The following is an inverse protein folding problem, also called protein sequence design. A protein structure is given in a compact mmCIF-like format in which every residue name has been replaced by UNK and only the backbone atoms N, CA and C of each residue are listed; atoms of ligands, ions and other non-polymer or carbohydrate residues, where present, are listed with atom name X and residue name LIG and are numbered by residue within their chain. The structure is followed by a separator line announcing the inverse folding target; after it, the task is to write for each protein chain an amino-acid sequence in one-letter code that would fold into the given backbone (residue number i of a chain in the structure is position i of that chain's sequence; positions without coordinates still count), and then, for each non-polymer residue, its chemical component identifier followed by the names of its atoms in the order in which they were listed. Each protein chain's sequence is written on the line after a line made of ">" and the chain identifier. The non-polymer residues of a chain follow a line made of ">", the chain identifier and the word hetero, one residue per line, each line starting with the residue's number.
data_IF_842243837323
#
_entry.id   IF_842243837323
#
_cell.length_a   1.000
_cell.length_b   1.000
_cell.length_c   1.000
_cell.angle_alpha   90.00
_cell.angle_beta   90.00
_cell.angle_gamma   90.00
#
_symmetry.space_group_name_H-M   'P 1'
#
loop_
_entity.id
_entity.type
_entity.pdbx_description
1 polymer ?
#
# COMPACT_ATOMS: atom_id res chain seq x y z
N UNK A 1 -2.49 18.23 -13.94
CA UNK A 1 -1.77 17.32 -14.43
C UNK A 1 0.06 17.54 -14.18
N UNK A 2 -0.43 18.60 -15.69
CA UNK A 2 1.40 18.68 -16.23
C UNK A 2 2.18 19.19 -15.07
N UNK A 3 1.70 20.29 -14.48
CA UNK A 3 2.51 21.14 -13.36
C UNK A 3 2.38 20.28 -12.16
N UNK A 4 1.84 19.62 -11.71
CA UNK A 4 1.64 18.68 -10.52
C UNK A 4 3.10 17.65 -10.89
N UNK A 5 3.22 17.03 -11.72
CA UNK A 5 4.35 16.25 -12.16
C UNK A 5 5.60 17.45 -12.56
N UNK A 6 5.79 17.51 -13.01
CA UNK A 6 6.99 18.67 -12.82
C UNK A 6 7.48 19.28 -11.58
N UNK A 7 6.89 19.86 -10.94
CA UNK A 7 7.32 20.42 -9.23
C UNK A 7 7.37 19.01 -8.34
N UNK A 8 6.31 17.73 -8.80
CA UNK A 8 6.59 16.47 -8.10
C UNK A 8 8.19 15.93 -8.25
N UNK A 9 8.71 16.59 -9.61
CA UNK A 9 9.89 15.81 -10.41
C UNK A 9 10.82 17.02 -9.45
N UNK A 10 10.47 18.36 -9.66
CA UNK A 10 11.44 19.30 -9.23
C UNK A 10 11.82 19.07 -7.86
N UNK A 11 10.60 19.15 -6.90
CA UNK A 11 10.87 18.38 -5.56
C UNK A 11 11.96 17.11 -5.10
N UNK A 12 11.76 16.37 -5.59
CA UNK A 12 12.42 14.77 -5.87
C UNK A 12 14.11 15.28 -5.93
N UNK A 13 14.26 16.31 -7.06
CA UNK A 13 15.49 16.66 -6.93
C UNK A 13 16.42 18.13 -6.04
N UNK A 14 15.66 18.89 -5.61
CA UNK A 14 15.61 19.60 -4.74
C UNK A 14 15.93 18.90 -3.20
N UNK A 15 15.44 17.88 -2.94
CA UNK A 15 15.52 16.57 -1.75
C UNK A 15 17.25 16.02 -1.79
N UNK A 16 17.15 15.43 -3.10
CA UNK A 16 18.43 14.78 -3.49
C UNK A 16 19.40 15.65 -2.91
N UNK A 17 19.54 17.47 -3.49
CA UNK A 17 19.99 18.08 -3.30
C UNK A 17 20.75 18.50 -1.85
N UNK A 18 19.25 18.73 -0.86
CA UNK A 18 19.56 19.06 0.02
C UNK A 18 20.21 17.65 1.41
N UNK A 19 19.54 16.46 1.15
CA UNK A 19 20.27 15.13 1.43
C UNK A 19 21.32 14.78 1.25
N UNK A 20 22.36 15.45 -0.04
CA UNK A 20 23.45 15.02 -0.36
C UNK A 20 24.73 16.47 -0.03
N UNK A 21 23.83 17.39 0.92
CA UNK A 21 24.25 18.63 1.43
C UNK A 21 25.22 19.53 0.50
N UNK A 22 24.83 19.58 -1.16
CA UNK A 22 25.25 20.67 -2.47
C UNK A 22 24.03 21.50 -2.52
N UNK A 23 23.16 21.80 -1.63
CA UNK A 23 22.36 22.90 -1.46
C UNK A 23 22.51 23.72 -0.38
N UNK A 24 23.20 23.70 0.32
CA UNK A 24 23.66 24.25 1.85
C UNK A 24 23.03 25.95 2.51
N UNK A 25 22.39 26.46 1.12
CA UNK A 25 22.01 27.77 1.52
C UNK A 25 20.63 27.78 -0.16
N UNK A 26 19.50 27.89 0.27
CA UNK A 26 18.62 28.08 -0.30
C UNK A 26 17.41 26.81 -0.62
N UNK A 27 18.28 25.59 -0.82
CA UNK A 27 17.87 24.06 -1.08
C UNK A 27 16.88 23.89 0.23
N UNK A 28 16.75 24.10 1.02
CA UNK A 28 15.53 23.77 2.23
C UNK A 28 14.32 24.58 1.98
N UNK A 29 14.55 25.81 1.57
CA UNK A 29 13.52 26.83 1.10
C UNK A 29 12.66 26.79 -0.40
N UNK A 30 13.66 25.85 -1.37
CA UNK A 30 12.88 25.71 -2.56
C UNK A 30 12.17 24.35 -1.90
N UNK A 31 12.95 23.32 -1.69
CA UNK A 31 11.78 22.56 -1.07
C UNK A 31 10.73 22.62 -0.25
N UNK A 32 11.09 23.18 0.61
CA UNK A 32 9.79 23.97 1.53
C UNK A 32 8.66 24.17 0.66
N UNK A 33 8.99 24.86 -0.46
CA UNK A 33 7.97 25.59 -1.64
C UNK A 33 7.52 24.71 -2.84
N UNK A 34 8.41 24.08 -2.75
CA UNK A 34 7.80 22.69 -3.89
C UNK A 34 7.04 21.93 -2.88
N UNK A 35 7.04 21.50 -1.94
CA UNK A 35 6.18 20.75 -1.04
C UNK A 35 5.16 21.17 -0.85
N UNK A 36 4.97 22.58 -0.90
CA UNK A 36 3.85 23.22 -0.35
C UNK A 36 2.83 23.35 -1.71
N UNK A 37 3.43 23.64 -3.06
CA UNK A 37 2.80 23.77 -4.21
C UNK A 37 2.44 22.26 -4.78
N UNK A 38 3.00 21.01 -4.46
CA UNK A 38 2.56 19.68 -4.24
C UNK A 38 1.54 19.67 -3.13
N UNK A 39 1.75 19.36 -2.81
CA UNK A 39 0.38 19.78 -1.01
C UNK A 39 -1.13 20.00 -2.07
N UNK A 40 -0.97 21.44 -1.90
CA UNK A 40 -1.98 22.11 -2.88
C UNK A 40 -2.41 21.17 -4.01
N UNK A 41 -2.00 21.37 -5.41
CA UNK A 41 -1.85 20.51 -6.40
C UNK A 41 -2.75 18.89 -5.89
N UNK A 42 -1.91 18.33 -4.88
CA UNK A 42 -2.89 16.90 -4.43
C UNK A 42 -3.92 16.98 -3.96
N UNK A 43 -4.17 17.96 -2.77
CA UNK A 43 -5.38 18.18 -2.20
C UNK A 43 -6.69 18.68 -2.93
N UNK A 44 -6.22 19.57 -4.14
CA UNK A 44 -7.10 19.99 -5.22
C UNK A 44 -7.41 18.88 -5.61
N UNK A 45 -6.52 17.39 -6.09
CA UNK A 45 -6.73 16.12 -6.90
C UNK A 45 -7.88 15.57 -6.09
N UNK A 46 -7.34 15.54 -4.38
CA UNK A 46 -8.24 14.56 -3.94
C UNK A 46 -9.59 15.37 -3.75
N UNK A 47 -9.75 16.21 -3.76
CA UNK A 47 -11.44 16.91 -3.55
C UNK A 47 -12.17 16.71 -5.17
N UNK A 48 -11.25 16.76 -6.23
CA UNK A 48 -12.20 16.17 -7.54
C UNK A 48 -12.45 14.73 -7.69
N UNK A 49 -11.59 13.67 -7.46
CA UNK A 49 -11.42 12.57 -7.09
C UNK A 49 -13.12 11.22 -6.66
N UNK A 50 -13.20 10.62 -6.83
CA UNK A 50 -14.27 10.05 -6.34
C UNK A 50 -13.59 9.55 -4.82
N UNK A 51 -14.86 9.72 -3.82
CA UNK A 51 -14.75 9.63 -2.47
C UNK A 51 -14.44 7.90 -2.74
N UNK A 52 -13.20 7.76 -1.71
CA UNK A 52 -12.82 6.47 -2.05
C UNK A 52 -14.15 5.87 -0.66
N UNK A 53 -13.85 5.08 -0.99
CA UNK A 53 -15.17 4.34 0.16
C UNK A 53 -14.59 4.68 1.42
N UNK A 54 -15.42 4.76 2.66
CA UNK A 54 -14.69 4.51 3.80
C UNK A 54 -14.60 3.20 3.81
N UNK A 55 -13.80 3.00 4.98
CA UNK A 55 -13.15 1.63 4.90
C UNK A 55 -14.14 0.68 5.65
N UNK A 56 -14.73 -0.04 4.73
CA UNK A 56 -15.52 -1.15 5.11
C UNK A 56 -14.60 -1.94 5.79
N UNK A 57 -15.07 -1.99 7.41
CA UNK A 57 -14.84 -2.86 8.35
C UNK A 57 -13.39 -3.49 8.50
N UNK A 58 -12.98 -4.28 9.63
CA UNK A 58 -11.86 -4.94 10.04
C UNK A 58 -12.16 -6.13 9.07
N UNK A 59 -11.40 -7.04 8.45
CA UNK A 59 -11.14 -7.61 7.29
C UNK A 59 -10.79 -9.00 8.43
N UNK A 60 -11.59 -9.85 8.94
CA UNK A 60 -12.02 -10.92 9.79
C UNK A 60 -10.80 -11.84 8.81
N UNK A 61 -9.72 -12.14 8.82
CA UNK A 61 -8.64 -12.77 8.36
C UNK A 61 -9.22 -14.22 9.06
N UNK A 62 -9.90 -15.56 8.46
CA UNK A 62 -9.59 -16.47 9.33
C UNK A 62 -8.06 -16.81 9.85
N UNK A 63 -7.82 -16.81 11.53
CA UNK A 63 -6.54 -16.85 11.94
C UNK A 63 -6.54 -18.32 11.43
N UNK A 64 -5.47 -19.14 11.20
CA UNK A 64 -5.05 -20.66 11.00
C UNK A 64 -5.22 -20.99 12.50
N UNK A 65 -5.67 -21.46 12.95
CA UNK A 65 -5.62 -22.87 14.15
C UNK A 65 -4.85 -23.60 13.74
N UNK A 66 -4.21 -22.86 15.82
CA UNK A 66 -3.10 -23.82 16.26
C UNK A 66 -1.57 -24.30 15.70
N UNK A 67 -0.59 -23.66 16.06
CA UNK A 67 0.57 -24.09 15.29
C UNK A 67 1.07 -25.74 16.02
N UNK A 68 0.37 -26.83 16.51
CA UNK A 68 0.22 -27.71 16.94
C UNK A 68 -0.34 -28.78 15.80
N UNK A 69 -0.84 -28.65 14.47
CA UNK A 69 -1.13 -29.51 13.72
C UNK A 69 0.43 -30.06 13.09
N UNK A 70 0.65 -31.28 13.14
CA UNK A 70 1.73 -32.28 12.76
C UNK A 70 1.13 -32.30 11.18
N UNK A 71 2.05 -32.45 10.28
CA UNK A 71 1.88 -32.17 8.97
C UNK A 71 1.38 -33.79 8.06
N UNK A 72 1.44 -34.71 8.39
CA UNK A 72 1.59 -36.08 8.27
C UNK A 72 0.05 -35.90 7.38
N UNK A 73 -0.53 -35.41 6.63
CA UNK A 73 -1.80 -35.64 6.18
C UNK A 73 -2.00 -35.03 4.85
N UNK A 74 -0.72 -35.40 3.87
CA UNK A 74 -0.84 -35.29 2.27
C UNK A 74 -0.47 -36.90 1.84
N UNK A 75 -1.20 -37.64 1.51
CA UNK A 75 -0.76 -39.13 1.57
C UNK A 75 -1.38 -40.15 1.84
N UNK A 76 -3.23 -40.06 1.31
CA UNK A 76 -3.82 -41.15 0.80
C UNK A 76 -4.97 -40.90 -0.15
N UNK A 77 -5.06 -41.68 -1.33
CA UNK A 77 -5.72 -41.45 -2.32
C UNK A 77 -7.18 -42.22 -1.27
N UNK A 78 -8.28 -41.52 -1.60
CA UNK A 78 -9.73 -42.33 -1.03
C UNK A 78 -10.16 -43.49 -2.16
N UNK A 79 -9.52 -44.67 -1.89
CA UNK A 79 -10.07 -45.49 -2.97
C UNK A 79 -11.89 -45.77 -1.97
N UNK A 80 -12.71 -45.94 -2.73
CA UNK A 80 -13.91 -46.45 -2.56
C UNK A 80 -14.11 -47.45 -1.73
N UNK A 81 -14.94 -47.79 -1.04
CA UNK A 81 -15.87 -48.89 -1.00
C UNK A 81 -17.24 -48.14 -0.11
N UNK A 82 -18.49 -48.07 -1.41
CA UNK A 82 -19.79 -48.04 -0.51
C UNK A 82 -20.70 -49.44 -0.51
N UNK A 83 -20.98 -49.77 0.62
CA UNK A 83 -21.68 -51.19 1.10
C UNK A 83 -23.16 -50.74 1.78
N UNK A 84 -24.80 -51.40 1.86
CA UNK A 84 -25.89 -50.81 2.35
C UNK A 84 -26.00 -51.70 3.50
N UNK A 85 -27.02 -51.05 4.52
CA UNK A 85 -27.40 -50.76 5.31
C UNK A 85 -28.01 -52.47 5.68
N UNK A 86 -27.78 -52.41 7.26
CA UNK A 86 -28.03 -53.05 8.21
C UNK A 86 -29.30 -52.82 8.70
N UNK A 87 -30.37 -53.70 8.90
CA UNK A 87 -31.51 -53.76 9.28
C UNK A 87 -31.39 -53.36 10.63
#
# INVERSE_FOLDING_TARGET
>A
MRRFTQDATRLAFARQRVVTGRDSIGGRRDEADLLQAVAADRALLLASGPQAPASTAPQHYPQPADPTQPFDQYGAPRQSQQGPPVI
#
